data_IF_545673580532
#
_entry.id   IF_545673580532
#
_cell.length_a   1.000
_cell.length_b   1.000
_cell.length_c   1.000
_cell.angle_alpha   90.00
_cell.angle_beta   90.00
_cell.angle_gamma   90.00
#
_symmetry.space_group_name_H-M   'P 1'
#
loop_
_entity.id
_entity.type
_entity.pdbx_description
1 polymer ?
#
# COMPACT_ATOMS: atom_id res chain seq x y z
N UNK A 1 6.04 -10.15 -2.34
CA UNK A 1 6.55 -9.95 -3.50
C UNK A 1 5.44 -8.69 -3.75
N UNK A 2 4.35 -8.27 -3.07
CA UNK A 2 3.09 -7.37 -2.65
C UNK A 2 3.39 -6.05 -2.66
N UNK A 3 4.25 -6.14 -1.22
CA UNK A 3 5.00 -4.83 -0.76
C UNK A 3 5.89 -4.59 -1.58
N UNK A 4 7.14 -5.19 -2.42
CA UNK A 4 7.82 -4.76 -3.31
C UNK A 4 7.43 -3.92 -4.39
N UNK A 5 6.33 -4.48 -5.02
CA UNK A 5 5.15 -3.89 -5.85
C UNK A 5 5.05 -2.46 -5.66
N UNK A 6 4.18 -2.43 -4.83
CA UNK A 6 3.30 -1.08 -4.12
C UNK A 6 4.63 -0.12 -4.46
N UNK A 7 5.86 -0.19 -3.51
CA UNK A 7 6.95 0.27 -3.33
C UNK A 7 7.51 0.80 -4.48
N UNK A 8 7.68 0.14 -5.76
CA UNK A 8 8.31 0.03 -7.19
C UNK A 8 6.84 1.39 -7.42
N UNK A 9 5.54 1.21 -7.23
CA UNK A 9 4.06 2.05 -7.91
C UNK A 9 4.67 3.27 -7.24
N UNK A 10 5.00 3.13 -5.75
CA UNK A 10 4.79 4.51 -5.15
C UNK A 10 5.87 5.33 -6.11
N UNK A 11 7.79 4.90 -5.64
CA UNK A 11 8.57 5.67 -6.13
C UNK A 11 8.56 6.19 -7.89
N UNK A 12 7.46 4.95 -8.38
CA UNK A 12 7.07 6.12 -10.28
C UNK A 12 6.34 7.22 -10.12
N UNK A 13 5.50 7.26 -8.83
CA UNK A 13 4.63 8.38 -8.73
C UNK A 13 5.55 9.73 -8.66
N UNK A 14 4.77 10.56 -9.03
CA UNK A 14 5.99 12.00 -9.04
C UNK A 14 5.89 12.57 -7.75
N UNK A 15 6.71 13.09 -7.06
CA UNK A 15 6.36 13.03 -6.02
C UNK A 15 5.52 14.48 -5.17
N UNK A 16 5.36 15.15 -6.21
CA UNK A 16 4.45 16.38 -6.15
C UNK A 16 2.87 16.20 -5.98
N UNK A 17 2.66 14.84 -6.16
CA UNK A 17 0.81 15.07 -5.56
C UNK A 17 0.86 13.62 -4.67
N UNK A 18 1.54 13.43 -3.53
CA UNK A 18 1.29 12.55 -2.67
C UNK A 18 0.15 12.59 -2.13
N UNK A 19 -0.71 13.65 -1.59
CA UNK A 19 -1.54 13.71 -1.37
C UNK A 19 -2.95 13.37 -1.47
N UNK A 20 -2.92 13.64 -3.27
CA UNK A 20 -4.05 13.29 -4.05
C UNK A 20 -3.70 11.76 -4.91
N UNK A 21 -2.68 10.51 -4.13
CA UNK A 21 -3.17 9.32 -4.55
C UNK A 21 -3.27 8.61 -3.51
N UNK A 22 -3.87 7.69 -3.97
CA UNK A 22 -4.83 6.36 -3.19
C UNK A 22 -4.34 4.88 -3.98
N UNK A 23 -4.14 4.12 -3.19
CA UNK A 23 -4.14 3.09 -2.99
C UNK A 23 -5.43 2.40 -3.06
N UNK A 24 -5.75 0.99 -4.31
CA UNK A 24 -6.76 0.56 -4.23
C UNK A 24 -6.73 -0.85 -4.39
N UNK A 25 -7.62 -1.31 -3.64
CA UNK A 25 -6.72 -2.96 -3.32
C UNK A 25 -8.24 -4.05 -2.31
N UNK A 26 -8.62 -4.92 -2.62
CA UNK A 26 -9.83 -5.67 -1.74
C UNK A 26 -9.06 -5.84 -0.30
N UNK A 27 -10.06 -5.94 0.52
CA UNK A 27 -10.01 -6.35 1.66
C UNK A 27 -8.91 -7.41 2.36
N UNK A 28 -8.96 -8.74 0.93
CA UNK A 28 -8.21 -9.70 1.21
C UNK A 28 -6.85 -8.98 1.23
N UNK A 29 -6.66 -8.57 0.04
CA UNK A 29 -5.15 -8.45 -0.39
C UNK A 29 -5.06 -7.29 0.77
N UNK A 30 -5.58 -6.53 1.62
CA UNK A 30 -5.00 -5.61 3.06
C UNK A 30 -4.38 -6.75 3.39
N UNK A 31 -5.03 -7.87 3.58
CA UNK A 31 -5.01 -8.69 4.62
C UNK A 31 -3.57 -8.93 4.85
N UNK A 32 -3.27 -9.87 3.08
CA UNK A 32 -2.11 -10.37 2.74
C UNK A 32 -0.78 -9.25 3.09
N UNK A 33 -1.23 -8.08 3.27
CA UNK A 33 -0.46 -7.04 3.41
C UNK A 33 -0.04 -6.56 4.70
N UNK A 34 -0.76 -6.33 5.48
CA UNK A 34 -0.63 -6.83 7.14
C UNK A 34 0.08 -8.32 7.70
N UNK A 35 0.18 -9.05 7.05
CA UNK A 35 0.46 -10.58 7.41
C UNK A 35 2.17 -10.24 7.29
N UNK A 36 2.27 -9.95 5.68
CA UNK A 36 3.83 -9.32 4.97
C UNK A 36 4.60 -8.50 6.03
N UNK A 37 3.76 -7.30 6.67
CA UNK A 37 4.25 -5.89 7.16
C UNK A 37 4.61 -6.53 8.62
N UNK A 38 4.28 -7.42 9.60
CA UNK A 38 4.54 -8.35 10.84
C UNK A 38 5.53 -9.59 10.77
N UNK A 39 5.59 -9.73 9.27
CA UNK A 39 6.95 -11.04 9.29
C UNK A 39 8.03 -10.10 8.80
N UNK A 40 8.38 -8.85 8.63
CA UNK A 40 9.50 -8.05 8.09
C UNK A 40 10.01 -7.02 9.40
N UNK A 41 9.58 -7.03 10.65
CA UNK A 41 9.45 -6.16 11.68
C UNK A 41 11.14 -5.61 11.84
N UNK A 42 11.93 -6.66 11.27
CA UNK A 42 13.74 -6.31 11.75
C UNK A 42 14.44 -6.16 10.74
N UNK A 43 13.44 -4.89 9.74
CA UNK A 43 14.38 -4.11 8.82
C UNK A 43 13.62 -2.85 9.13
N UNK A 44 14.78 -1.91 9.15
CA UNK A 44 14.75 -0.01 9.80
C UNK A 44 13.99 0.04 8.09
N UNK A 45 14.70 -0.28 7.32
CA UNK A 45 13.83 0.21 6.05
C UNK A 45 12.92 -0.30 4.99
N UNK A 46 12.19 -1.14 5.75
CA UNK A 46 11.27 -1.80 4.95
C UNK A 46 10.10 -1.13 4.77
N UNK A 47 9.27 -0.54 3.76
CA UNK A 47 8.30 0.05 3.83
C UNK A 47 6.90 -0.60 4.51
N UNK A 48 6.44 0.22 5.69
CA UNK A 48 5.72 -0.14 6.40
C UNK A 48 4.36 0.14 6.43
N UNK A 49 2.95 -1.60 6.23
CA UNK A 49 1.80 -0.80 6.74
C UNK A 49 1.81 0.11 7.96
N UNK A 50 0.49 0.93 8.04
CA UNK A 50 0.67 1.82 9.55
C UNK A 50 -1.06 1.78 8.86
N UNK A 51 -1.79 0.89 10.50
CA UNK A 51 -2.94 0.69 10.57
C UNK A 51 -3.63 1.93 11.43
N UNK A 52 -3.84 2.59 10.13
CA UNK A 52 -4.49 4.06 11.06
C UNK A 52 -6.16 4.10 10.09
N UNK A 53 -6.59 4.95 10.11
CA UNK A 53 -8.18 4.82 9.47
C UNK A 53 -8.19 6.15 9.04
N UNK A 54 -7.94 6.21 7.58
CA UNK A 54 -7.74 4.96 6.87
C UNK A 54 -6.56 4.40 6.47
N UNK A 55 -6.43 3.11 6.65
CA UNK A 55 -4.75 2.46 6.78
C UNK A 55 -4.20 3.40 5.62
N UNK A 56 -2.89 2.94 5.73
CA UNK A 56 -1.75 3.22 4.93
C UNK A 56 -0.26 2.79 5.08
N UNK A 57 0.04 3.09 3.47
CA UNK A 57 1.42 1.97 3.06
C UNK A 57 2.02 3.19 2.44
N UNK A 58 3.75 3.70 2.60
CA UNK A 58 4.34 4.16 2.21
C UNK A 58 3.94 5.56 2.09
N UNK A 59 2.75 6.16 2.69
CA UNK A 59 2.52 7.44 3.42
C UNK A 59 1.27 7.80 2.29
N UNK A 60 0.67 6.58 1.85
CA UNK A 60 -0.32 6.71 0.99
C UNK A 60 -1.60 6.02 1.46
N UNK A 61 -2.45 6.84 1.68
CA UNK A 61 -3.82 6.32 2.14
C UNK A 61 -4.68 5.27 1.30
N UNK A 62 -4.85 3.57 1.99
CA UNK A 62 -5.47 2.72 0.86
C UNK A 62 -6.83 2.52 0.94
N UNK A 63 -8.03 2.61 0.15
CA UNK A 63 -8.67 2.50 0.06
C UNK A 63 -9.51 0.99 -0.45
N UNK A 64 -10.25 0.68 -0.14
CA UNK A 64 -11.14 -0.99 -0.17
C UNK A 64 -11.75 -0.61 -1.31
N UNK A 65 -11.55 -1.05 -2.38
CA UNK A 65 -12.91 -1.40 -3.42
C UNK A 65 -12.95 -3.08 -4.08
N UNK A 66 -13.86 -3.26 -5.05
CA UNK A 66 -14.04 -4.33 -5.61
C UNK A 66 -12.78 -4.45 -6.53
N UNK A 67 -11.71 -4.87 -6.17
CA UNK A 67 -10.44 -5.57 -6.84
C UNK A 67 -10.37 -6.97 -7.32
N UNK A 68 -9.68 -7.47 -7.82
CA UNK A 68 -9.19 -9.39 -8.07
C UNK A 68 -8.26 -9.18 -6.28
N UNK A 69 -8.51 -10.38 -5.97
CA UNK A 69 -7.32 -10.54 -5.05
C UNK A 69 -5.84 -10.57 -5.73
N UNK A 70 -5.10 -9.97 -4.85
CA UNK A 70 -3.41 -9.56 -5.31
C UNK A 70 -3.28 -8.52 -6.45
N UNK A 71 -4.54 -7.92 -6.89
CA UNK A 71 -4.48 -7.03 -7.65
C UNK A 71 -4.37 -5.70 -6.56
N UNK A 72 -3.50 -5.15 -7.16
CA UNK A 72 -3.51 -3.48 -6.29
C UNK A 72 -3.13 -2.14 -7.40
N UNK A 73 -3.76 -1.16 -7.35
CA UNK A 73 -3.81 0.02 -8.46
C UNK A 73 -3.64 1.32 -7.53
N UNK A 74 -2.54 2.38 -7.98
CA UNK A 74 -2.06 3.48 -7.50
C UNK A 74 -3.26 4.40 -8.18
N UNK A 75 -3.97 5.24 -7.48
CA UNK A 75 -4.87 6.06 -8.51
C UNK A 75 -4.69 7.28 -7.97
N UNK A 76 -4.96 7.99 -8.76
CA UNK A 76 -5.03 9.61 -8.62
C UNK A 76 -6.48 10.17 -8.49
N UNK A 77 -6.68 11.08 -7.03
CA UNK A 77 -8.28 11.76 -7.22
C UNK A 77 -8.53 12.93 -7.91
#
# INVERSE_FOLDING_TARGET
>A
MLAKTMERMAYSATPRNLEALRWRMSAATLQTLREISERVIDELDAPRLQDLDPPMFMGIPIEIGELRDGQVELVTL
#
